data_IF_573099876536
#
_entry.id   IF_573099876536
#
_cell.length_a   1.000
_cell.length_b   1.000
_cell.length_c   1.000
_cell.angle_alpha   90.00
_cell.angle_beta   90.00
_cell.angle_gamma   90.00
#
_symmetry.space_group_name_H-M   'P 1'
#
loop_
_entity.id
_entity.type
_entity.pdbx_description
1 polymer ?
#
# COMPACT_ATOMS: atom_id res chain seq x y z
N UNK A 1 9.71 24.03 31.24
CA UNK A 1 8.37 23.53 31.62
C UNK A 1 7.78 24.36 30.08
N UNK A 2 7.68 23.43 29.29
CA UNK A 2 6.44 23.50 28.05
C UNK A 2 6.33 22.24 27.83
N UNK A 3 5.08 21.58 28.16
CA UNK A 3 4.42 20.50 28.02
C UNK A 3 4.04 20.33 26.62
N UNK A 4 5.17 19.65 25.47
CA UNK A 4 3.84 19.32 23.98
C UNK A 4 3.39 18.06 24.83
N UNK A 5 2.25 18.25 24.24
CA UNK A 5 1.32 17.27 24.70
C UNK A 5 1.21 16.21 23.61
N UNK A 6 2.01 14.80 23.97
CA UNK A 6 2.01 13.78 23.07
C UNK A 6 0.25 13.68 22.81
N UNK A 7 0.22 13.27 21.41
CA UNK A 7 -1.38 13.21 20.79
C UNK A 7 -1.12 12.06 21.43
N UNK A 8 -1.98 11.68 21.97
CA UNK A 8 -2.57 10.15 22.29
C UNK A 8 -2.52 8.96 21.95
N UNK A 9 -2.13 8.22 21.42
CA UNK A 9 -2.07 6.92 20.77
C UNK A 9 -2.96 6.25 20.80
N UNK A 10 -4.35 6.46 21.56
CA UNK A 10 -5.44 5.48 22.38
C UNK A 10 -6.36 6.20 21.46
N UNK A 11 -7.17 5.43 19.86
CA UNK A 11 -8.99 5.29 20.39
C UNK A 11 -8.99 5.74 18.71
N UNK A 12 -8.69 5.78 17.52
CA UNK A 12 -9.52 5.51 16.85
C UNK A 12 -10.20 4.13 16.39
N UNK A 13 -11.11 3.78 17.72
CA UNK A 13 -11.85 2.08 17.49
C UNK A 13 -12.99 2.59 16.84
N UNK A 14 -12.93 2.22 15.62
CA UNK A 14 -14.40 2.06 14.68
C UNK A 14 -14.80 3.34 13.66
N UNK A 15 -15.12 2.52 12.58
CA UNK A 15 -15.56 3.51 11.30
C UNK A 15 -13.93 4.51 10.65
N UNK A 16 -12.97 4.30 10.35
CA UNK A 16 -12.03 4.91 9.41
C UNK A 16 -12.84 5.22 8.34
N UNK A 17 -12.84 6.12 7.57
CA UNK A 17 -13.32 6.64 6.18
C UNK A 17 -12.07 6.23 5.30
N UNK A 18 -11.89 5.88 4.27
CA UNK A 18 -11.25 6.08 3.34
C UNK A 18 -10.22 7.68 3.25
N UNK A 19 -11.00 8.73 2.94
CA UNK A 19 -10.24 9.85 3.29
C UNK A 19 -9.80 10.14 4.67
N UNK A 20 -10.17 10.00 5.68
CA UNK A 20 -9.37 10.22 6.99
C UNK A 20 -8.35 8.76 7.33
N UNK A 21 -8.34 7.49 6.51
CA UNK A 21 -6.99 6.86 6.12
C UNK A 21 -6.11 7.48 5.48
N UNK A 22 -6.39 7.99 4.15
CA UNK A 22 -5.92 8.51 3.10
C UNK A 22 -4.74 9.51 3.82
N UNK A 23 -5.51 10.65 5.23
CA UNK A 23 -4.95 11.74 5.62
C UNK A 23 -4.07 11.49 6.35
N UNK A 24 -3.69 10.23 6.99
CA UNK A 24 -2.95 9.55 8.13
C UNK A 24 -1.47 10.15 7.69
N UNK A 25 -0.71 10.36 8.41
CA UNK A 25 0.53 10.48 8.39
C UNK A 25 1.08 9.42 6.71
N UNK A 26 2.35 9.34 6.11
CA UNK A 26 2.71 8.90 5.26
C UNK A 26 3.48 7.75 5.99
N UNK A 27 4.23 7.93 7.17
CA UNK A 27 4.59 6.76 7.81
C UNK A 27 4.10 5.91 8.64
N UNK A 28 2.55 6.21 9.10
CA UNK A 28 1.40 5.85 9.71
C UNK A 28 1.13 3.73 9.31
N UNK A 29 1.79 3.13 9.77
CA UNK A 29 1.31 1.76 9.20
C UNK A 29 -0.21 0.86 9.17
N UNK A 30 -0.63 0.84 8.38
CA UNK A 30 -1.60 -0.31 8.01
C UNK A 30 -2.53 0.06 7.09
N UNK A 31 -3.13 -1.15 6.44
CA UNK A 31 -4.61 -1.02 5.90
C UNK A 31 -5.82 -0.97 6.19
N UNK A 32 -6.58 -0.51 5.68
CA UNK A 32 -7.94 -0.16 5.66
C UNK A 32 -8.61 -1.29 5.66
N UNK A 33 -9.11 -1.86 6.66
CA UNK A 33 -9.98 -3.76 6.39
C UNK A 33 -11.40 -3.09 7.30
N UNK A 34 -12.31 -3.07 6.42
CA UNK A 34 -13.79 -2.92 7.18
C UNK A 34 -13.74 -1.67 7.73
N UNK A 35 -13.42 -0.49 7.80
CA UNK A 35 -13.45 0.67 8.41
C UNK A 35 -12.46 0.56 9.25
N UNK A 36 -11.63 -0.48 9.68
CA UNK A 36 -10.10 -0.45 11.04
C UNK A 36 -9.12 -0.07 10.50
N UNK A 37 -7.97 0.23 11.14
CA UNK A 37 -6.63 0.11 10.57
C UNK A 37 -6.35 -1.66 10.99
N UNK A 38 -5.68 -2.25 9.90
CA UNK A 38 -5.23 -3.08 10.44
C UNK A 38 -3.88 -3.21 10.10
N UNK A 39 -2.64 -3.66 10.83
CA UNK A 39 -1.08 -3.63 10.40
C UNK A 39 -0.93 -4.74 9.47
N UNK A 40 0.07 -3.63 9.05
CA UNK A 40 0.80 -4.65 7.88
C UNK A 40 1.45 -5.46 8.17
N UNK A 41 1.70 -6.76 7.29
CA UNK A 41 3.10 -7.20 7.77
C UNK A 41 3.90 -6.95 7.85
N UNK A 42 5.18 -6.78 8.99
CA UNK A 42 6.44 -6.18 8.72
C UNK A 42 7.59 -7.21 7.83
N UNK A 43 7.90 -6.28 6.30
CA UNK A 43 8.67 -7.61 5.50
C UNK A 43 9.86 -7.62 5.80
N UNK A 44 10.14 -8.50 5.79
CA UNK A 44 12.24 -9.09 6.16
C UNK A 44 12.69 -8.79 5.13
N UNK A 45 14.16 -8.98 5.03
CA UNK A 45 15.04 -8.50 3.83
C UNK A 45 14.90 -9.15 2.60
N UNK A 46 14.19 -10.07 2.48
CA UNK A 46 14.28 -11.18 1.37
C UNK A 46 12.92 -10.59 1.03
N UNK A 47 11.56 -10.70 1.06
CA UNK A 47 10.47 -9.50 1.15
C UNK A 47 10.91 -8.74 -0.34
N UNK A 48 11.93 -7.67 0.64
CA UNK A 48 12.41 -6.30 0.49
C UNK A 48 13.14 -6.52 -1.41
N UNK A 49 14.16 -7.64 -0.92
CA UNK A 49 15.04 -8.27 -2.16
C UNK A 49 14.54 -8.78 -3.49
N UNK A 50 13.32 -9.03 -3.26
CA UNK A 50 11.88 -9.74 -4.45
C UNK A 50 11.09 -8.45 -5.01
N UNK A 51 10.50 -7.69 -4.41
CA UNK A 51 9.95 -6.67 -4.41
C UNK A 51 10.57 -5.96 -5.25
N UNK A 52 11.92 -5.52 -4.91
CA UNK A 52 13.30 -5.07 -5.68
C UNK A 52 13.33 -5.24 -7.40
N UNK A 53 13.70 -6.53 -6.97
CA UNK A 53 13.95 -7.14 -8.23
C UNK A 53 12.75 -7.34 -9.14
N UNK A 54 11.53 -7.09 -8.84
CA UNK A 54 10.12 -7.38 -9.88
C UNK A 54 9.84 -6.09 -10.27
N UNK A 55 10.52 -5.02 -9.06
CA UNK A 55 9.74 -3.44 -9.87
C UNK A 55 10.74 -3.45 -11.33
N UNK A 56 12.47 -3.79 -10.74
CA UNK A 56 13.22 -3.47 -11.67
C UNK A 56 12.95 -3.97 -13.18
N UNK A 57 12.44 -5.22 -12.82
CA UNK A 57 12.19 -6.18 -13.89
C UNK A 57 10.70 -5.43 -14.39
N UNK A 58 9.95 -4.81 -14.05
CA UNK A 58 8.37 -4.63 -14.37
C UNK A 58 9.20 -3.13 -15.23
N UNK A 59 9.51 -2.10 -14.48
CA UNK A 59 10.44 -0.82 -15.07
C UNK A 59 10.97 -0.89 -16.60
N UNK A 60 12.36 -1.81 -16.47
CA UNK A 60 12.95 -2.78 -17.75
C UNK A 60 12.24 -3.54 -19.04
N UNK A 61 11.01 -3.54 -18.62
CA UNK A 61 10.23 -4.12 -19.81
C UNK A 61 9.13 -3.25 -20.19
N UNK A 62 8.82 -1.76 -19.13
CA UNK A 62 8.19 -0.90 -19.66
C UNK A 62 8.56 0.24 -20.25
N UNK A 63 10.09 0.21 -19.95
CA UNK A 63 11.13 1.73 -20.13
C UNK A 63 10.39 1.91 -22.18
N UNK A 64 10.49 2.88 -22.45
CA UNK A 64 10.05 3.38 -23.80
C UNK A 64 8.65 3.49 -23.58
N UNK A 65 7.68 2.69 -23.49
CA UNK A 65 6.41 2.00 -23.81
C UNK A 65 5.08 3.08 -23.23
N UNK A 66 5.55 4.10 -21.84
CA UNK A 66 4.80 4.71 -21.57
C UNK A 66 3.61 4.47 -20.25
N UNK A 67 4.31 3.28 -19.24
CA UNK A 67 3.67 2.96 -18.68
C UNK A 67 4.77 3.08 -16.96
N UNK A 68 4.51 2.68 -15.93
CA UNK A 68 4.96 2.89 -15.07
C UNK A 68 4.63 1.91 -13.35
N UNK A 69 5.46 1.87 -12.96
CA UNK A 69 5.10 1.05 -11.30
C UNK A 69 5.10 1.87 -10.63
N UNK A 70 4.60 1.38 -9.54
CA UNK A 70 4.45 2.05 -8.02
C UNK A 70 4.49 1.56 -6.81
N UNK A 71 5.11 1.72 -5.71
CA UNK A 71 6.03 0.89 -4.85
C UNK A 71 4.72 0.71 -3.93
N UNK A 72 4.56 0.27 -2.34
CA UNK A 72 4.35 -0.52 -1.59
C UNK A 72 3.02 0.83 -0.58
N UNK A 73 3.50 1.93 -0.80
CA UNK A 73 3.40 3.35 0.04
C UNK A 73 1.99 3.74 -0.47
N UNK A 74 1.80 3.53 -2.16
CA UNK A 74 0.54 3.74 -2.72
C UNK A 74 -1.15 3.42 -1.71
N UNK A 75 -1.43 4.29 -1.22
CA UNK A 75 -3.00 4.08 -0.99
C UNK A 75 -4.17 3.72 -1.61
N UNK A 76 -4.71 2.65 -1.97
CA UNK A 76 -5.64 2.52 -2.74
C UNK A 76 -7.00 1.69 -2.44
N UNK A 77 -7.96 2.70 -2.43
CA UNK A 77 -9.16 2.31 -2.40
C UNK A 77 -10.13 1.18 -3.55
N UNK A 78 -10.20 0.36 -2.98
CA UNK A 78 -10.61 -1.05 -3.61
C UNK A 78 -12.15 -1.27 -2.86
N UNK A 79 -12.89 -0.80 -1.44
CA UNK A 79 -13.78 -0.45 -1.96
C UNK A 79 -14.33 0.36 -0.26
N UNK A 80 -16.00 1.00 -0.34
CA UNK A 80 -16.35 1.96 0.37
C UNK A 80 -15.34 2.20 1.65
N UNK A 81 -15.01 0.73 2.30
CA UNK A 81 -14.75 0.39 3.99
C UNK A 81 -13.08 -0.02 3.26
N UNK A 82 -12.59 -0.32 2.63
CA UNK A 82 -11.73 -0.90 2.54
C UNK A 82 -10.31 -0.43 1.45
N UNK A 83 -8.95 -0.61 2.02
CA UNK A 83 -8.06 0.11 1.14
C UNK A 83 -6.72 -0.59 1.21
N UNK A 84 -5.86 -0.64 -0.07
CA UNK A 84 -4.60 -1.62 0.38
C UNK A 84 -3.10 -0.78 -0.19
N UNK A 85 -2.19 -1.24 0.19
CA UNK A 85 -0.89 -0.60 0.29
C UNK A 85 -0.44 -2.35 -0.59
N UNK A 86 -0.55 -2.62 -2.13
CA UNK A 86 0.31 -3.32 -2.67
C UNK A 86 1.71 -3.37 -2.54
N UNK A 87 2.09 -4.27 -2.59
CA UNK A 87 3.67 -4.44 -2.76
C UNK A 87 3.97 -3.75 -3.61
N UNK A 88 3.61 -4.34 -4.82
CA UNK A 88 3.63 -3.01 -6.14
C UNK A 88 2.23 -2.86 -7.06
N UNK A 89 2.37 -1.96 -7.64
CA UNK A 89 0.92 -1.81 -8.53
C UNK A 89 1.89 -1.12 -10.17
N UNK A 90 1.26 -1.61 -11.13
CA UNK A 90 1.60 -1.59 -12.66
C UNK A 90 0.54 -1.39 -13.56
N UNK A 91 0.94 0.11 -14.16
CA UNK A 91 -0.06 0.67 -14.92
C UNK A 91 0.77 0.14 -16.56
N UNK A 92 0.12 -0.66 -17.74
CA UNK A 92 0.28 -0.57 -18.52
C UNK A 92 0.53 0.53 -19.37
N UNK A 93 0.84 0.55 -20.64
CA UNK A 93 0.73 1.77 -21.40
C UNK A 93 -0.39 1.55 -22.40
N UNK A 94 -0.88 3.23 -22.32
CA UNK A 94 -2.46 3.41 -22.77
C UNK A 94 -3.89 3.10 -22.04
N UNK A 95 -3.30 2.62 -20.74
CA UNK A 95 -3.69 2.32 -19.87
C UNK A 95 -4.04 3.41 -19.02
N UNK A 96 -4.93 3.89 -17.73
CA UNK A 96 -5.06 5.00 -16.86
C UNK A 96 -4.06 5.99 -16.05
N UNK A 97 -3.98 6.60 -15.93
CA UNK A 97 -3.35 7.31 -15.43
C UNK A 97 -3.74 7.77 -13.64
N UNK A 98 -2.79 7.00 -12.00
CA UNK A 98 -3.42 7.54 -10.89
C UNK A 98 -3.42 9.22 -11.13
N UNK A 99 -3.58 9.41 -9.90
CA UNK A 99 -3.79 11.04 -9.47
C UNK A 99 -2.33 11.08 -8.58
N UNK A 100 -1.30 12.08 -9.19
CA UNK A 100 -0.19 12.56 -8.92
C UNK A 100 0.26 12.43 -6.64
N UNK A 101 -0.67 12.84 -6.32
CA UNK A 101 -0.84 12.44 -4.60
C UNK A 101 -2.25 12.24 -4.07
N UNK A 102 -2.09 11.52 -3.11
CA UNK A 102 -3.55 11.26 -2.60
C UNK A 102 -4.23 10.10 -2.88
N UNK A 103 -5.01 9.90 -2.02
CA UNK A 103 -6.06 8.42 -2.33
C UNK A 103 -5.95 7.69 -4.09
N UNK A 104 -5.18 6.17 -4.35
CA UNK A 104 -6.00 6.20 -5.63
C UNK A 104 -7.11 5.37 -5.68
N UNK A 105 -7.56 6.16 -6.30
CA UNK A 105 -9.20 5.34 -6.93
C UNK A 105 -9.03 4.43 -8.30
N UNK A 106 -7.97 4.75 -9.33
CA UNK A 106 -8.28 3.96 -10.45
C UNK A 106 -7.38 2.56 -10.14
N UNK A 107 -7.94 1.07 -10.49
CA UNK A 107 -7.04 0.86 -10.77
C UNK A 107 -5.80 0.43 -10.85
N UNK A 108 -4.54 -0.57 -10.57
CA UNK A 108 -3.58 -0.68 -11.50
C UNK A 108 -4.12 -1.85 -12.67
N UNK A 109 -3.75 -1.94 -13.33
CA UNK A 109 -3.72 -3.45 -14.53
C UNK A 109 -3.06 -4.42 -13.96
N UNK A 110 -1.94 -4.19 -12.89
CA UNK A 110 -1.47 -5.59 -12.48
C UNK A 110 -1.02 -5.02 -10.79
N UNK A 111 -1.32 -5.87 -9.95
CA UNK A 111 -1.08 -5.77 -9.01
C UNK A 111 -0.37 -7.18 -8.43
N UNK A 112 0.19 -6.72 -7.16
CA UNK A 112 1.97 -8.07 -7.28
C UNK A 112 1.95 -7.59 -5.63
N UNK A 113 1.44 -9.11 -5.08
CA UNK A 113 1.93 -9.20 -3.31
C UNK A 113 2.95 -10.43 -3.33
N UNK A 114 4.06 -9.77 -2.46
CA UNK A 114 5.29 -11.13 -2.29
C UNK A 114 4.95 -11.85 -0.65
N UNK A 115 4.59 -12.91 -1.15
CA UNK A 115 3.74 -13.29 0.43
C UNK A 115 5.25 -13.83 0.63
N UNK A 116 5.09 -13.43 2.41
CA UNK A 116 6.19 -13.95 3.71
C UNK A 116 5.38 -14.76 4.30
N UNK A 117 6.87 -16.30 4.45
CA UNK A 117 6.27 -17.24 5.65
C UNK A 117 5.82 -17.04 6.60
N UNK A 118 4.33 -17.22 6.86
CA UNK A 118 3.37 -17.07 8.28
C UNK A 118 3.95 -18.66 9.14
N UNK A 119 3.82 -18.43 9.90
CA UNK A 119 3.85 -20.05 10.95
C UNK A 119 2.47 -20.81 10.49
N UNK A 120 1.29 -20.38 9.91
CA UNK A 120 0.04 -20.94 9.11
C UNK A 120 0.39 -21.63 8.28
N UNK A 121 1.23 -21.26 7.27
CA UNK A 121 1.69 -21.90 5.86
C UNK A 121 2.32 -22.65 5.29
N UNK A 122 3.02 -23.29 6.68
CA UNK A 122 3.98 -24.50 6.74
C UNK A 122 2.96 -25.87 6.76
N UNK A 123 1.53 -25.93 6.39
CA UNK A 123 0.53 -26.77 6.58
C UNK A 123 -0.38 -27.38 5.23
N UNK A 124 0.33 -25.93 4.43
CA UNK A 124 -0.54 -26.30 3.16
C UNK A 124 -0.42 -26.63 1.91
#
# INVERSE_FOLDING_TARGET
>A
MSDRSAVSSTSMKGDLSLEQWAALPDDEPGELVDGRLEEEEMPDFVHELIVTWLAHAFRSWLAGRGGFVGGSEAKFAVAPRRGRKPDLSVYLPGGGRPPRRGLVRLPPDIVVEVLSPRPADVRR
#
